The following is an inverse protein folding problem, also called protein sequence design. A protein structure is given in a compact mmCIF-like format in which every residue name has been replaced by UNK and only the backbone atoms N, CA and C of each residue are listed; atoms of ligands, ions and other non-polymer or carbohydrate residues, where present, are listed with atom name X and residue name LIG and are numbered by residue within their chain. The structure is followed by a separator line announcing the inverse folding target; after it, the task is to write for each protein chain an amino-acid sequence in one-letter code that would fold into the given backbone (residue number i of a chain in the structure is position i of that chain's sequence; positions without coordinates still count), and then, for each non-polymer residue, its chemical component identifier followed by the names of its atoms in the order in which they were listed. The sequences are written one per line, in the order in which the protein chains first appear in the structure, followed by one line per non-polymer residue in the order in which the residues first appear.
data_IF_497062077625
#
_entry.id   IF_497062077625
#
_cell.length_a   1.000
_cell.length_b   1.000
_cell.length_c   1.000
_cell.angle_alpha   90.00
_cell.angle_beta   90.00
_cell.angle_gamma   90.00
#
_symmetry.space_group_name_H-M   'P 1'
#
loop_
_entity.id
_entity.type
_entity.pdbx_description
1 polymer ?
#
# COMPACT_ATOMS: atom_id res chain seq x y z
N UNK A 1 23.96 53.80 10.64
CA UNK A 1 22.77 52.70 10.86
C UNK A 1 23.04 51.47 9.71
N UNK A 2 22.85 50.45 9.52
CA UNK A 2 23.29 49.93 8.60
C UNK A 2 21.91 49.34 7.62
N UNK A 3 21.34 49.47 7.00
CA UNK A 3 20.00 49.44 6.08
C UNK A 3 19.82 47.64 5.80
N UNK A 4 19.12 47.12 6.71
CA UNK A 4 19.04 45.81 6.51
C UNK A 4 18.28 45.49 5.50
N UNK A 5 18.68 44.91 4.43
CA UNK A 5 18.58 44.00 3.17
C UNK A 5 16.83 43.92 3.49
N UNK A 6 15.70 44.46 2.39
CA UNK A 6 14.22 44.51 2.00
C UNK A 6 14.38 42.94 1.77
N UNK A 7 13.39 42.17 2.78
CA UNK A 7 13.23 41.20 2.86
C UNK A 7 12.30 40.78 1.47
N UNK A 8 12.50 39.81 0.23
CA UNK A 8 12.32 39.55 -0.68
C UNK A 8 11.26 38.35 -0.13
N UNK A 9 9.82 38.10 0.28
CA UNK A 9 9.06 37.43 0.04
C UNK A 9 8.91 37.16 -1.62
N UNK A 10 8.93 35.94 -1.82
CA UNK A 10 9.02 35.30 -3.63
C UNK A 10 7.69 36.22 -3.94
N UNK A 11 7.47 36.01 -4.90
CA UNK A 11 6.20 36.53 -6.23
C UNK A 11 4.93 35.76 -5.27
N UNK A 12 3.72 36.33 -5.17
CA UNK A 12 2.65 35.91 -4.82
C UNK A 12 2.48 34.40 -5.42
N UNK A 13 2.18 33.42 -4.57
CA UNK A 13 2.26 31.98 -4.85
C UNK A 13 0.34 32.16 -4.99
N UNK A 14 0.09 31.30 -5.71
CA UNK A 14 -1.73 31.02 -5.87
C UNK A 14 -2.19 30.39 -4.98
N UNK A 15 -3.29 30.58 -4.63
CA UNK A 15 -3.89 29.38 -3.66
C UNK A 15 -3.41 27.86 -3.65
N UNK A 16 -3.56 27.43 -2.39
CA UNK A 16 -2.80 26.19 -2.23
C UNK A 16 -3.61 25.19 -1.39
N UNK A 17 -4.26 24.04 -1.11
CA UNK A 17 -5.01 23.62 -0.27
C UNK A 17 -4.13 22.92 0.87
N UNK A 18 -2.54 23.54 1.75
CA UNK A 18 -1.91 23.35 2.43
C UNK A 18 -1.09 24.63 2.72
N UNK A 19 -1.25 24.70 3.68
CA UNK A 19 -0.21 25.94 4.43
C UNK A 19 0.64 25.87 5.22
N UNK A 20 1.22 26.61 5.93
CA UNK A 20 2.85 26.04 7.07
C UNK A 20 2.00 26.32 8.76
N UNK A 21 2.84 26.08 9.22
CA UNK A 21 2.45 25.78 10.61
C UNK A 21 1.97 26.82 11.13
N UNK A 22 0.76 27.25 11.76
CA UNK A 22 -0.15 28.14 12.34
C UNK A 22 -1.00 28.57 11.19
N UNK A 23 -0.70 28.03 10.01
CA UNK A 23 -2.06 28.58 8.75
C UNK A 23 -1.92 26.38 7.82
N UNK A 24 -2.31 25.82 8.77
CA UNK A 24 -2.07 24.55 7.57
C UNK A 24 -3.53 24.97 6.30
N UNK A 25 -4.30 25.63 6.97
CA UNK A 25 -5.59 25.77 6.02
C UNK A 25 -6.90 24.76 6.22
N UNK A 26 -6.69 23.93 7.33
CA UNK A 26 -7.69 22.96 7.52
C UNK A 26 -8.93 24.06 8.85
N UNK A 27 -10.36 22.99 8.90
CA UNK A 27 -11.10 24.16 9.76
C UNK A 27 -10.48 24.14 10.96
N UNK A 28 -11.42 25.31 11.65
CA UNK A 28 -11.18 25.93 12.68
C UNK A 28 -11.12 24.59 14.23
N UNK A 29 -10.59 24.44 14.78
CA UNK A 29 -10.77 23.45 15.86
C UNK A 29 -10.54 24.05 17.18
N UNK A 30 -11.80 23.73 18.11
CA UNK A 30 -12.31 24.19 19.09
C UNK A 30 -13.09 23.37 20.18
N UNK A 31 -12.12 22.94 21.66
CA UNK A 31 -12.39 22.31 22.68
C UNK A 31 -11.70 21.01 22.65
N UNK A 32 -11.03 20.67 21.54
CA UNK A 32 -9.72 19.34 21.43
C UNK A 32 -8.93 19.31 22.36
N UNK A 33 -8.52 18.56 23.41
CA UNK A 33 -7.53 18.31 24.60
C UNK A 33 -6.97 17.49 24.07
N UNK A 34 -5.42 17.20 23.42
CA UNK A 34 -4.66 16.06 23.41
C UNK A 34 -3.85 16.05 24.11
N UNK A 35 -3.25 14.81 24.73
CA UNK A 35 -2.26 14.49 25.84
C UNK A 35 -1.20 13.56 25.39
N UNK A 36 -0.16 13.69 25.51
CA UNK A 36 1.39 12.75 25.26
C UNK A 36 1.85 12.21 26.64
N UNK A 37 2.88 11.37 26.48
CA UNK A 37 4.06 11.10 27.30
C UNK A 37 4.96 11.15 26.61
N UNK A 38 6.39 11.12 27.27
CA UNK A 38 7.86 11.47 26.48
C UNK A 38 8.00 9.57 26.35
N UNK A 39 8.32 9.61 25.11
CA UNK A 39 8.93 8.35 24.56
C UNK A 39 10.10 8.04 25.67
N UNK A 40 10.96 8.74 26.24
CA UNK A 40 11.63 8.26 27.20
C UNK A 40 11.68 7.45 28.63
N UNK A 41 9.75 8.00 28.71
CA UNK A 41 9.29 7.37 29.87
C UNK A 41 8.58 6.42 29.52
N UNK A 42 8.26 5.65 28.32
CA UNK A 42 7.63 4.56 27.78
C UNK A 42 8.46 3.31 27.26
N UNK A 43 8.39 2.18 27.54
CA UNK A 43 9.20 0.87 26.84
C UNK A 43 8.59 0.99 25.44
N UNK A 44 9.35 1.57 24.26
CA UNK A 44 9.36 1.68 23.07
C UNK A 44 8.45 0.36 22.43
N UNK A 45 8.68 -1.06 22.62
CA UNK A 45 8.80 -2.02 22.19
C UNK A 45 7.86 -3.01 22.83
N UNK A 46 7.00 -2.56 23.91
CA UNK A 46 6.83 -3.58 25.19
C UNK A 46 5.18 -4.03 23.69
N UNK A 47 5.20 -5.15 24.25
CA UNK A 47 3.80 -5.99 23.28
C UNK A 47 4.16 -5.96 21.85
N UNK A 48 5.38 -5.30 20.81
CA UNK A 48 5.40 -5.60 19.62
C UNK A 48 4.78 -6.52 18.83
N UNK A 49 5.46 -7.73 19.63
CA UNK A 49 5.29 -9.64 18.66
C UNK A 49 3.96 -10.07 19.42
N UNK A 50 3.03 -9.66 20.37
CA UNK A 50 1.98 -10.10 20.54
C UNK A 50 0.83 -9.65 19.86
N UNK A 51 1.11 -7.94 19.64
CA UNK A 51 0.16 -6.51 19.15
C UNK A 51 0.43 -7.29 17.19
N UNK A 52 2.03 -7.81 17.20
CA UNK A 52 1.73 -7.61 15.48
C UNK A 52 1.24 -9.48 15.14
N UNK A 53 1.02 -9.83 15.77
CA UNK A 53 0.66 -11.16 16.04
C UNK A 53 -1.13 -11.40 15.42
N UNK A 54 -1.64 -10.86 16.64
CA UNK A 54 -3.30 -10.84 16.59
C UNK A 54 -3.42 -9.73 15.53
N UNK A 55 -3.01 -8.50 15.60
CA UNK A 55 -3.47 -7.57 14.72
C UNK A 55 -3.18 -7.32 13.70
N UNK A 56 -1.92 -7.81 12.93
CA UNK A 56 -1.66 -8.05 12.13
C UNK A 56 -1.88 -9.08 11.29
N UNK A 57 -2.35 -10.34 11.70
CA UNK A 57 -3.43 -11.60 11.16
C UNK A 57 -4.51 -11.18 10.88
N UNK A 58 -5.64 -9.88 11.60
CA UNK A 58 -6.62 -9.58 11.68
C UNK A 58 -6.80 -8.54 10.43
N UNK A 59 -5.65 -7.60 10.01
CA UNK A 59 -5.30 -6.68 9.16
C UNK A 59 -5.16 -7.35 7.80
N UNK A 60 -4.40 -8.26 7.38
CA UNK A 60 -3.74 -9.12 6.33
C UNK A 60 -5.10 -9.49 5.91
N UNK A 61 -5.72 -10.33 6.74
CA UNK A 61 -7.18 -10.93 6.66
C UNK A 61 -8.45 -10.04 5.94
N UNK A 62 -8.59 -9.12 6.40
CA UNK A 62 -9.35 -7.82 5.75
C UNK A 62 -9.04 -7.65 4.29
N UNK A 63 -8.28 -7.51 3.89
CA UNK A 63 -7.21 -7.52 3.20
C UNK A 63 -7.09 -8.47 1.74
N UNK A 64 -6.78 -9.88 2.42
CA UNK A 64 -6.95 -10.91 1.90
C UNK A 64 -7.82 -11.20 0.91
N UNK A 65 -8.87 -10.79 0.63
CA UNK A 65 -9.64 -11.08 -0.66
C UNK A 65 -9.27 -9.86 -1.74
N UNK A 66 -8.51 -8.77 -1.64
CA UNK A 66 -8.34 -8.14 -2.46
C UNK A 66 -6.93 -8.32 -3.34
N UNK A 67 -5.81 -8.72 -2.83
CA UNK A 67 -5.02 -9.45 -3.47
C UNK A 67 -4.52 -10.98 -3.84
N UNK A 68 -5.45 -12.27 -2.32
CA UNK A 68 -5.44 -13.25 -2.75
C UNK A 68 -6.08 -13.90 -3.86
N UNK A 69 -7.67 -13.60 -4.11
CA UNK A 69 -7.98 -14.07 -4.84
C UNK A 69 -7.58 -13.45 -6.58
N UNK A 70 -7.28 -12.37 -7.37
CA UNK A 70 -6.54 -12.25 -8.47
C UNK A 70 -4.84 -13.16 -8.51
N UNK A 71 -4.31 -13.28 -7.39
CA UNK A 71 -3.04 -13.83 -7.22
C UNK A 71 -3.37 -15.32 -7.45
N UNK A 72 -4.59 -16.03 -7.10
CA UNK A 72 -4.26 -17.56 -6.73
C UNK A 72 -5.26 -17.67 -8.37
N UNK A 73 -6.10 -16.88 -8.79
CA UNK A 73 -6.73 -16.79 -10.60
C UNK A 73 -5.33 -16.42 -11.42
N UNK A 74 -4.69 -16.11 -11.33
CA UNK A 74 -3.30 -15.72 -12.16
C UNK A 74 -2.25 -16.95 -11.96
N UNK A 75 -2.50 -17.34 -10.93
CA UNK A 75 -1.68 -18.97 -10.89
C UNK A 75 -2.16 -20.26 -11.54
N UNK A 76 -3.44 -20.37 -11.14
CA UNK A 76 -4.22 -20.95 -11.31
C UNK A 76 -4.50 -21.28 -13.25
N UNK A 77 -4.35 -19.97 -13.53
CA UNK A 77 -4.05 -19.79 -15.26
C UNK A 77 -3.29 -19.93 -15.64
N UNK A 78 -1.74 -19.81 -15.33
CA UNK A 78 -0.61 -19.83 -15.70
C UNK A 78 -0.59 -21.51 -15.61
N UNK A 79 -0.60 -22.10 -14.47
CA UNK A 79 -0.68 -23.68 -14.18
C UNK A 79 -1.45 -24.92 -15.02
N UNK A 80 -2.60 -24.16 -15.38
CA UNK A 80 -3.48 -24.97 -16.68
C UNK A 80 -2.59 -24.74 -18.14
N UNK A 81 -2.68 -23.56 -18.01
CA UNK A 81 -1.53 -23.28 -19.58
C UNK A 81 -0.61 -24.16 -19.68
N UNK A 82 0.12 -23.91 -18.65
CA UNK A 82 1.36 -24.59 -18.85
C UNK A 82 1.65 -26.33 -18.91
N UNK A 83 0.39 -26.67 -18.00
CA UNK A 83 0.45 -28.13 -18.44
C UNK A 83 -0.60 -28.70 -19.76
N UNK A 84 -1.78 -27.38 -20.32
CA UNK A 84 -1.99 -27.79 -21.84
C UNK A 84 -0.71 -27.01 -22.80
N UNK A 85 -0.13 -26.83 -22.67
CA UNK A 85 1.50 -26.18 -23.44
C UNK A 85 2.35 -27.73 -23.37
N UNK A 86 2.77 -28.18 -22.31
CA UNK A 86 3.57 -29.54 -22.46
C UNK A 86 2.58 -30.51 -22.71
N UNK A 87 1.10 -30.69 -22.61
CA UNK A 87 0.71 -32.21 -23.08
C UNK A 87 0.68 -31.47 -24.57
N UNK A 88 0.67 -30.31 -25.28
CA UNK A 88 0.05 -30.20 -26.61
C UNK A 88 1.70 -29.92 -27.83
N UNK A 89 2.29 -30.11 -26.41
CA UNK A 89 3.85 -30.05 -27.10
C UNK A 89 4.84 -31.69 -27.00
N UNK A 90 3.59 -32.59 -26.40
CA UNK A 90 3.95 -34.27 -26.36
C UNK A 90 3.79 -35.15 -27.24
N UNK A 91 4.28 -36.13 -27.31
CA UNK A 91 4.35 -37.27 -28.80
C UNK A 91 2.44 -37.33 -28.65
N UNK A 92 2.04 -37.77 -27.54
CA UNK A 92 0.59 -37.52 -27.29
C UNK A 92 -0.34 -36.42 -27.56
N UNK A 93 -0.25 -35.48 -27.47
CA UNK A 93 -0.54 -33.96 -27.87
C UNK A 93 -0.50 -34.15 -29.04
N UNK A 94 0.81 -34.52 -30.12
CA UNK A 94 0.59 -33.99 -31.26
C UNK A 94 -0.06 -35.76 -31.78
N UNK A 95 -0.38 -36.62 -31.38
CA UNK A 95 -1.07 -37.82 -32.11
C UNK A 95 -2.50 -37.53 -31.82
N UNK A 96 -3.08 -36.98 -30.93
CA UNK A 96 -4.54 -36.80 -30.70
C UNK A 96 -5.08 -35.24 -31.46
N UNK A 97 -3.98 -34.76 -31.83
CA UNK A 97 -4.41 -33.43 -32.55
C UNK A 97 -4.17 -33.98 -34.40
N UNK A 98 -3.59 -34.80 -34.49
CA UNK A 98 -3.26 -35.20 -35.64
C UNK A 98 -4.70 -36.20 -36.22
N UNK A 99 -4.58 -37.19 -34.94
CA UNK A 99 -6.40 -37.94 -35.25
C UNK A 99 -7.49 -37.15 -35.23
N UNK A 100 -7.52 -35.73 -34.89
CA UNK A 100 -8.79 -35.11 -34.71
C UNK A 100 -8.99 -33.97 -35.84
N UNK A 101 -7.92 -34.03 -36.74
CA UNK A 101 -7.84 -33.23 -38.03
C UNK A 101 -8.25 -34.26 -39.48
N UNK A 102 -8.15 -35.64 -39.09
CA UNK A 102 -8.85 -36.74 -40.12
C UNK A 102 -10.63 -36.54 -40.11
#
# INVERSE_FOLDING_TARGET
MQVSQVRQSSMPSGRKWIGWWGAMGGPAQKGITQYSISPYQTANMRGAVQTYLFYGYKRIMQQAPYFAVPVAAGYFIYTWGKKGSAYNNSKAGHLANAAHDE
#
